data_IF_498252887703
#
_entry.id   IF_498252887703
#
_cell.length_a   1.000
_cell.length_b   1.000
_cell.length_c   1.000
_cell.angle_alpha   90.00
_cell.angle_beta   90.00
_cell.angle_gamma   90.00
#
_symmetry.space_group_name_H-M   'P 1'
#
loop_
_entity.id
_entity.type
_entity.pdbx_description
1 polymer ?
#
# COMPACT_ATOMS: atom_id res chain seq x y z
N UNK A 1 1.23 21.39 -18.31
CA UNK A 1 1.52 21.90 -16.81
C UNK A 1 2.84 21.12 -16.56
N UNK A 2 3.91 21.65 -15.45
CA UNK A 2 5.16 20.33 -14.89
C UNK A 2 4.76 19.83 -13.09
N UNK A 3 5.28 18.74 -13.46
CA UNK A 3 5.18 17.81 -12.22
C UNK A 3 6.43 18.32 -11.35
N UNK A 4 6.43 18.69 -10.28
CA UNK A 4 7.32 18.63 -9.49
C UNK A 4 7.78 17.30 -8.41
N UNK A 5 8.57 17.10 -8.81
CA UNK A 5 9.34 15.62 -8.10
C UNK A 5 10.32 15.97 -6.79
N UNK A 6 9.43 15.46 -5.26
CA UNK A 6 10.05 16.33 -4.41
C UNK A 6 11.26 15.31 -4.00
N UNK A 7 12.24 15.50 -3.53
CA UNK A 7 13.37 14.92 -3.20
C UNK A 7 13.41 14.97 -1.52
N UNK A 8 12.66 14.48 -0.46
CA UNK A 8 12.81 14.50 0.82
C UNK A 8 14.05 14.33 1.38
N UNK A 9 14.49 15.82 1.94
CA UNK A 9 15.99 15.76 2.37
C UNK A 9 16.26 15.09 3.44
N UNK A 10 15.20 13.91 4.02
CA UNK A 10 15.46 13.12 5.26
C UNK A 10 15.94 11.82 4.82
N UNK A 11 15.54 11.83 3.89
CA UNK A 11 15.99 10.33 3.08
C UNK A 11 16.64 10.51 1.59
N UNK A 12 17.26 11.81 1.07
CA UNK A 12 17.84 12.62 0.21
C UNK A 12 18.40 10.97 -0.66
N UNK A 13 18.85 10.34 -0.65
CA UNK A 13 19.49 9.28 -1.42
C UNK A 13 18.56 8.25 -1.94
N UNK A 14 17.79 8.06 -1.34
CA UNK A 14 17.05 7.29 -1.33
C UNK A 14 15.70 7.86 -2.28
N UNK A 15 15.81 8.80 -2.07
CA UNK A 15 14.11 9.85 -3.07
C UNK A 15 14.97 9.95 -4.28
N UNK A 16 15.90 10.91 -3.94
CA UNK A 16 16.69 11.07 -5.26
C UNK A 16 16.56 10.13 -6.30
N UNK A 17 17.29 9.23 -5.94
CA UNK A 17 16.79 7.73 -6.62
C UNK A 17 15.41 7.66 -7.31
N UNK A 18 14.38 7.68 -6.59
CA UNK A 18 13.18 7.46 -7.09
C UNK A 18 13.12 8.67 -7.77
N UNK A 19 12.93 9.75 -7.88
CA UNK A 19 12.53 11.04 -8.52
C UNK A 19 13.39 11.03 -10.15
N UNK A 20 14.83 11.01 -9.78
CA UNK A 20 15.28 10.26 -11.08
C UNK A 20 14.78 9.92 -11.88
N UNK A 21 15.09 8.73 -11.40
CA UNK A 21 14.23 7.38 -12.38
C UNK A 21 12.86 8.18 -13.09
N UNK A 22 11.77 8.79 -12.20
CA UNK A 22 10.80 9.29 -12.75
C UNK A 22 10.54 10.41 -13.67
N UNK A 23 12.03 11.37 -13.92
CA UNK A 23 12.47 12.49 -14.20
C UNK A 23 12.82 11.94 -15.83
N UNK A 24 13.64 11.12 -15.51
CA UNK A 24 14.31 10.41 -16.65
C UNK A 24 13.01 9.79 -17.82
N UNK A 25 12.25 9.28 -17.52
CA UNK A 25 10.22 8.72 -18.39
C UNK A 25 9.69 10.33 -18.74
N UNK A 26 9.75 11.42 -17.51
CA UNK A 26 9.10 12.30 -17.63
C UNK A 26 8.85 13.50 -18.67
N UNK A 27 9.83 12.83 -19.72
CA UNK A 27 9.44 13.81 -21.48
C UNK A 27 9.61 15.11 -21.45
N UNK A 28 10.22 15.84 -19.91
CA UNK A 28 10.17 17.28 -20.40
C UNK A 28 8.99 17.84 -19.00
N UNK A 29 8.05 16.88 -18.93
CA UNK A 29 6.68 17.44 -18.38
C UNK A 29 7.05 17.62 -16.21
N UNK A 30 8.17 17.13 -15.71
CA UNK A 30 8.87 16.98 -14.53
C UNK A 30 9.74 18.08 -14.51
N UNK A 31 10.05 18.36 -13.24
CA UNK A 31 11.58 19.11 -12.59
C UNK A 31 11.34 18.24 -11.24
N UNK A 32 12.88 18.23 -11.02
CA UNK A 32 13.03 17.61 -9.67
C UNK A 32 13.27 18.81 -8.28
N UNK A 33 12.84 19.14 -7.45
CA UNK A 33 13.53 20.11 -6.67
C UNK A 33 13.90 19.28 -5.25
N UNK A 34 14.59 20.03 -4.42
CA UNK A 34 15.07 19.11 -3.01
C UNK A 34 14.05 20.01 -1.79
N UNK A 35 13.40 19.79 -1.29
CA UNK A 35 12.23 19.54 -0.12
C UNK A 35 11.12 20.06 -1.08
N UNK A 36 10.48 20.88 -0.61
CA UNK A 36 8.96 21.65 -0.90
C UNK A 36 9.24 22.15 -2.59
N UNK A 37 7.52 21.82 -3.31
CA UNK A 37 8.19 22.60 -4.81
C UNK A 37 6.93 23.99 -4.18
N UNK A 38 7.14 24.82 -5.58
CA UNK A 38 6.42 26.10 -5.19
C UNK A 38 5.16 26.02 -5.01
N UNK A 39 4.43 26.94 -4.24
CA UNK A 39 3.07 27.02 -3.89
C UNK A 39 2.24 26.62 -4.84
N UNK A 40 1.45 25.54 -4.73
CA UNK A 40 0.31 25.18 -5.69
C UNK A 40 0.55 24.41 -7.24
N UNK A 41 1.59 24.43 -6.87
CA UNK A 41 2.01 23.67 -8.00
C UNK A 41 2.19 21.97 -7.96
N UNK A 42 1.51 21.48 -8.69
CA UNK A 42 1.34 20.00 -8.44
C UNK A 42 2.52 19.28 -8.17
N UNK A 43 2.98 18.27 -7.20
CA UNK A 43 3.53 17.95 -6.82
C UNK A 43 3.63 16.09 -6.91
N UNK A 44 4.96 15.34 -6.68
CA UNK A 44 5.37 13.97 -6.11
C UNK A 44 6.05 14.07 -4.80
N UNK A 45 5.60 12.76 -4.46
CA UNK A 45 6.73 12.80 -2.90
C UNK A 45 6.77 11.36 -2.45
N UNK A 46 7.43 11.07 -1.48
CA UNK A 46 7.67 9.98 -0.98
C UNK A 46 7.28 9.57 0.29
N UNK A 47 6.49 8.69 0.29
CA UNK A 47 5.78 8.33 2.19
C UNK A 47 5.07 9.04 2.65
N UNK A 48 4.75 8.31 3.85
CA UNK A 48 3.78 9.05 4.42
C UNK A 48 4.40 10.03 5.67
N UNK A 49 5.31 10.15 5.73
CA UNK A 49 6.81 10.96 6.45
C UNK A 49 7.50 11.87 6.26
N UNK A 50 8.37 12.57 6.76
CA UNK A 50 9.24 13.89 7.12
C UNK A 50 8.61 15.06 6.34
N UNK A 51 8.99 14.91 4.82
CA UNK A 51 8.29 15.80 3.68
C UNK A 51 7.07 16.09 3.72
N UNK A 52 6.37 14.33 3.31
CA UNK A 52 4.54 14.26 3.00
C UNK A 52 4.47 15.19 4.00
N UNK A 53 4.51 14.77 5.49
CA UNK A 53 2.99 15.29 6.37
C UNK A 53 3.93 16.66 6.37
N UNK A 54 4.42 17.78 5.81
CA UNK A 54 4.80 19.31 5.61
C UNK A 54 3.99 19.60 4.95
N UNK A 55 4.12 18.89 3.38
CA UNK A 55 3.37 19.51 1.99
C UNK A 55 1.99 18.37 1.58
N UNK A 56 1.83 17.48 2.23
CA UNK A 56 0.35 16.82 1.42
C UNK A 56 -0.81 17.39 2.31
N UNK A 57 -0.63 17.87 3.40
CA UNK A 57 -1.69 18.44 3.97
C UNK A 57 -2.16 20.33 3.28
N UNK A 58 -1.14 20.82 3.24
CA UNK A 58 -1.56 21.98 2.07
C UNK A 58 -2.35 21.58 0.65
N UNK A 59 -1.13 20.64 0.59
CA UNK A 59 -1.93 20.95 -0.89
C UNK A 59 -3.04 20.05 -1.25
N UNK A 60 -3.42 19.35 -0.29
CA UNK A 60 -5.05 18.97 0.46
C UNK A 60 -6.27 19.97 0.32
N UNK A 61 -5.61 20.79 1.10
CA UNK A 61 -6.34 22.12 1.52
C UNK A 61 -6.39 23.02 0.28
N UNK A 62 -5.68 23.35 -0.50
CA UNK A 62 -5.08 23.80 -1.72
C UNK A 62 -5.87 23.48 -2.73
N UNK A 63 -6.26 22.39 -2.70
CA UNK A 63 -6.48 21.34 -4.26
C UNK A 63 -5.58 21.25 -4.95
N UNK A 64 -4.30 20.90 -4.86
CA UNK A 64 -3.56 21.07 -5.32
C UNK A 64 -2.99 19.55 -5.88
N UNK A 65 -2.84 19.24 -7.22
CA UNK A 65 -2.72 17.48 -7.51
C UNK A 65 -1.30 17.64 -7.01
N UNK A 66 -1.57 15.97 -6.57
CA UNK A 66 -0.58 15.44 -5.58
C UNK A 66 -0.79 13.79 -5.75
N UNK A 67 0.32 13.18 -6.08
CA UNK A 67 0.96 12.07 -6.33
C UNK A 67 2.30 11.78 -5.21
N UNK A 68 1.97 10.24 -4.38
CA UNK A 68 2.88 9.67 -3.47
C UNK A 68 3.19 8.69 -3.79
N UNK A 69 4.66 8.33 -3.70
CA UNK A 69 5.54 7.15 -4.14
C UNK A 69 5.40 6.62 -2.60
N UNK A 70 5.28 5.02 -2.43
CA UNK A 70 5.74 3.92 -1.74
C UNK A 70 6.16 3.37 -1.98
N UNK A 71 6.51 2.20 -1.33
CA UNK A 71 7.14 1.00 -1.93
C UNK A 71 5.75 0.03 -2.67
N UNK A 72 6.22 -0.81 -3.33
CA UNK A 72 5.15 -1.69 -4.10
C UNK A 72 4.41 -2.69 -2.77
N UNK A 73 3.18 -3.63 -3.29
CA UNK A 73 2.70 -4.30 -2.48
C UNK A 73 3.47 -5.78 -3.35
N UNK A 74 3.68 -5.83 -4.44
CA UNK A 74 4.24 -7.08 -4.66
C UNK A 74 6.11 -6.88 -4.80
N UNK A 75 6.88 -7.38 -3.96
CA UNK A 75 8.28 -7.27 -4.09
C UNK A 75 8.76 -6.26 -4.15
N UNK A 76 8.41 -5.50 -3.03
CA UNK A 76 8.69 -4.13 -2.49
C UNK A 76 10.03 -3.91 -2.69
N UNK A 77 9.98 -2.33 -3.18
CA UNK A 77 11.84 -2.03 -3.26
C UNK A 77 12.53 -1.48 -2.27
N UNK A 78 11.49 -1.37 -1.33
CA UNK A 78 12.32 -0.55 0.28
C UNK A 78 13.08 0.74 0.16
N UNK A 79 12.95 1.11 -0.91
CA UNK A 79 13.99 1.97 -1.39
C UNK A 79 15.39 1.71 -2.12
N UNK A 80 14.94 0.88 -2.68
CA UNK A 80 16.11 -0.43 -3.43
C UNK A 80 16.37 -0.29 -4.87
N UNK A 81 17.12 -0.48 -5.79
CA UNK A 81 17.30 -0.58 -7.37
C UNK A 81 15.90 -1.15 -7.90
N UNK A 82 16.14 -2.27 -7.49
CA UNK A 82 14.78 -3.71 -7.67
C UNK A 82 13.69 -3.39 -7.10
N UNK A 83 12.91 -4.11 -7.62
CA UNK A 83 11.09 -4.54 -6.71
C UNK A 83 10.58 -3.12 -7.32
N UNK A 84 9.08 -3.44 -7.22
CA UNK A 84 8.37 -2.38 -7.17
C UNK A 84 8.23 -0.98 -6.23
N UNK A 85 7.76 -0.16 -6.73
CA UNK A 85 6.91 1.17 -6.37
C UNK A 85 5.78 1.31 -6.62
N UNK A 86 4.65 1.79 -5.76
CA UNK A 86 3.79 2.07 -5.91
C UNK A 86 3.16 3.65 -6.55
N UNK A 87 2.70 4.34 -7.10
CA UNK A 87 2.38 5.39 -7.14
C UNK A 87 0.77 5.82 -7.29
N UNK A 88 0.14 6.70 -6.53
CA UNK A 88 -0.97 7.16 -6.46
C UNK A 88 -1.42 8.52 -6.77
N UNK A 89 -2.10 8.94 -6.45
CA UNK A 89 -3.21 9.73 -7.04
C UNK A 89 -4.12 10.51 -6.01
N UNK A 90 -3.92 11.74 -5.31
CA UNK A 90 -4.59 12.18 -4.41
C UNK A 90 -5.21 11.31 -3.06
N UNK A 91 -4.08 10.43 -2.66
CA UNK A 91 -4.96 8.88 -1.78
C UNK A 91 -3.66 8.25 -1.37
N UNK A 92 -3.65 7.36 -0.04
CA UNK A 92 -2.20 6.73 -0.01
C UNK A 92 -2.44 5.49 -0.30
N UNK A 93 -4.00 5.08 -0.77
CA UNK A 93 -3.73 3.62 -1.31
C UNK A 93 -4.48 4.21 -2.79
N UNK A 94 -4.12 2.80 -3.55
CA UNK A 94 -4.78 3.06 -5.06
C UNK A 94 -5.61 2.63 -5.68
N UNK A 95 -6.45 3.25 -6.21
CA UNK A 95 -7.31 3.28 -7.27
C UNK A 95 -7.91 1.91 -7.40
N UNK A 96 -9.27 1.87 -7.59
CA UNK A 96 -9.51 0.00 -8.32
C UNK A 96 -9.75 0.77 -9.67
N UNK A 97 -8.93 0.21 -10.72
CA UNK A 97 -8.98 0.60 -12.49
C UNK A 97 -9.58 -0.81 -12.63
N UNK A 98 -10.70 -0.62 -13.45
CA UNK A 98 -10.98 -1.50 -14.39
C UNK A 98 -10.10 -1.23 -15.69
N UNK A 99 -10.42 -2.86 -16.19
CA UNK A 99 -9.88 -3.19 -17.23
C UNK A 99 -7.92 -2.81 -17.94
N UNK A 100 -7.38 -3.61 -16.32
CA UNK A 100 -6.02 -3.79 -16.32
C UNK A 100 -5.52 -4.74 -16.64
N UNK A 101 -4.07 -4.33 -17.74
CA UNK A 101 -3.42 -5.61 -18.21
C UNK A 101 -3.26 -6.22 -17.45
N UNK A 102 -3.32 -7.50 -17.86
CA UNK A 102 -3.32 -9.21 -16.87
C UNK A 102 -1.72 -9.96 -16.59
N UNK A 103 -1.13 -8.97 -18.36
CA UNK A 103 -0.12 -9.60 -18.63
C UNK A 103 1.04 -9.08 -17.46
N UNK A 104 0.73 -8.18 -16.73
CA UNK A 104 1.36 -8.10 -15.89
C UNK A 104 1.24 -8.55 -14.10
N UNK A 105 1.14 -9.57 -14.26
CA UNK A 105 0.57 -10.58 -13.17
C UNK A 105 1.57 -11.06 -12.76
N UNK A 106 2.83 -10.89 -11.95
CA UNK A 106 4.12 -11.03 -11.31
C UNK A 106 3.74 -12.66 -11.06
N UNK A 107 2.81 -13.17 -10.74
CA UNK A 107 2.06 -14.48 -9.48
C UNK A 107 0.96 -14.88 -9.80
N UNK A 108 0.59 -16.01 -9.93
CA UNK A 108 -0.65 -16.86 -10.17
C UNK A 108 -0.94 -17.06 -8.29
N UNK A 109 -2.19 -16.78 -8.17
CA UNK A 109 -2.77 -16.91 -7.02
C UNK A 109 -3.12 -18.15 -6.73
N UNK A 110 -2.73 -18.28 -5.47
CA UNK A 110 -3.34 -19.57 -4.93
C UNK A 110 -5.06 -19.24 -4.57
N UNK A 111 -5.62 -20.99 -5.15
CA UNK A 111 -6.80 -20.46 -4.63
C UNK A 111 -7.60 -20.24 -3.14
N UNK A 112 -8.37 -20.18 -2.97
CA UNK A 112 -9.02 -19.72 -1.55
C UNK A 112 -9.05 -21.13 -0.69
N UNK A 113 -8.11 -20.63 0.40
CA UNK A 113 -8.33 -21.99 1.83
C UNK A 113 -9.73 -21.73 1.97
N UNK A 114 -9.99 -23.31 2.21
CA UNK A 114 -11.36 -24.08 2.55
C UNK A 114 -11.77 -23.63 3.76
N UNK A 115 -13.05 -23.27 4.56
CA UNK A 115 -12.95 -22.76 5.63
C UNK A 115 -12.92 -24.18 6.59
N UNK A 116 -12.34 -23.87 7.64
CA UNK A 116 -11.45 -24.50 8.59
C UNK A 116 -10.84 -23.97 9.89
N UNK A 117 -10.74 -24.80 10.36
CA UNK A 117 -9.71 -24.45 11.90
C UNK A 117 -8.82 -24.05 11.34
N UNK A 118 -7.92 -23.02 12.29
CA UNK A 118 -6.70 -22.42 12.10
C UNK A 118 -7.14 -20.73 12.88
N UNK A 119 -5.67 -20.28 12.97
CA UNK A 119 -5.73 -19.18 13.95
C UNK A 119 -5.97 -17.82 13.17
N UNK A 120 -6.17 -16.58 13.96
CA UNK A 120 -6.16 -15.14 13.63
C UNK A 120 -4.80 -14.66 13.74
N UNK A 121 -4.13 -14.44 12.92
CA UNK A 121 -3.10 -13.37 11.86
C UNK A 121 -3.71 -12.20 12.43
N UNK A 122 -3.36 -11.57 13.67
CA UNK A 122 -3.49 -9.87 14.06
C UNK A 122 -1.84 -9.63 13.38
N UNK A 123 -1.73 -8.84 12.13
CA UNK A 123 -0.64 -7.79 12.06
C UNK A 123 -0.80 -6.70 12.04
N UNK A 124 -0.18 -6.28 13.01
CA UNK A 124 -0.10 -4.85 13.57
C UNK A 124 0.42 -3.49 12.81
N UNK A 125 -0.29 -2.66 12.83
CA UNK A 125 0.35 -1.15 11.72
C UNK A 125 1.82 -0.78 12.66
N UNK A 126 2.44 -0.22 12.19
CA UNK A 126 3.75 0.84 13.05
C UNK A 126 3.17 2.34 13.40
N UNK A 127 3.16 2.58 14.88
CA UNK A 127 2.92 3.60 15.18
C UNK A 127 2.67 4.85 14.37
N UNK A 128 3.60 5.32 14.05
CA UNK A 128 3.80 6.32 13.07
C UNK A 128 3.16 6.74 11.59
N UNK A 129 2.78 5.01 11.20
CA UNK A 129 1.66 5.12 10.56
C UNK A 129 0.52 5.70 10.34
N UNK A 130 -0.14 6.35 9.19
CA UNK A 130 -1.40 6.85 9.11
C UNK A 130 -1.65 8.67 10.28
N UNK A 131 0.11 9.04 10.93
CA UNK A 131 -0.39 10.27 10.82
C UNK A 131 -0.63 11.38 10.38
N UNK A 132 0.01 11.50 8.95
CA UNK A 132 -0.30 12.21 7.65
C UNK A 132 -1.52 12.43 7.61
N UNK A 133 -2.75 11.18 8.18
CA UNK A 133 -4.28 11.48 8.09
C UNK A 133 -4.58 11.62 9.44
N UNK A 134 -3.84 12.06 10.27
CA UNK A 134 -4.85 12.52 11.30
C UNK A 134 -5.23 10.69 12.27
N UNK A 135 -4.61 9.51 12.10
CA UNK A 135 -4.80 8.19 12.42
C UNK A 135 -4.14 7.87 13.42
N UNK A 136 -4.51 7.66 14.71
CA UNK A 136 -3.93 7.01 15.97
C UNK A 136 -4.09 5.20 15.66
N UNK A 137 -2.86 4.85 15.08
CA UNK A 137 -2.68 3.55 14.39
C UNK A 137 -2.38 2.81 16.25
N UNK A 138 -1.92 3.86 17.09
CA UNK A 138 -1.44 2.92 18.54
C UNK A 138 -2.70 2.38 19.13
N UNK A 139 -3.78 3.76 19.42
CA UNK A 139 -5.12 3.28 19.91
C UNK A 139 -5.58 1.98 19.15
N UNK A 140 -5.63 2.13 17.61
CA UNK A 140 -6.38 0.57 17.25
C UNK A 140 -5.37 -0.50 17.52
N UNK A 141 -4.09 -0.43 17.75
CA UNK A 141 -3.53 -1.86 18.23
C UNK A 141 -4.02 -2.20 19.51
N UNK A 142 -4.05 -0.81 20.41
CA UNK A 142 -4.76 -1.30 21.82
C UNK A 142 -6.19 -2.10 21.88
N UNK A 143 -6.44 -1.84 21.11
CA UNK A 143 -7.91 -1.92 20.99
C UNK A 143 -8.61 -3.99 20.44
N UNK A 144 -7.73 -3.61 19.09
CA UNK A 144 -8.30 -4.64 18.14
C UNK A 144 -8.20 -5.94 19.01
N UNK A 145 -6.65 -6.31 19.30
CA UNK A 145 -7.20 -7.90 19.84
C UNK A 145 -8.08 -7.75 21.01
N UNK A 146 -8.92 -7.12 21.91
CA UNK A 146 -9.91 -7.47 22.93
C UNK A 146 -11.33 -7.27 21.69
N UNK A 147 -11.07 -6.43 20.78
CA UNK A 147 -12.04 -6.73 20.22
C UNK A 147 -12.52 -7.78 19.05
N UNK A 148 -11.47 -8.69 18.48
CA UNK A 148 -11.26 -9.83 18.51
C UNK A 148 -11.71 -11.29 19.40
N UNK A 149 -11.34 -10.87 20.59
CA UNK A 149 -11.37 -11.72 21.00
C UNK A 149 -13.03 -12.26 21.89
N UNK A 150 -13.93 -10.82 21.35
CA UNK A 150 -15.47 -10.65 22.04
C UNK A 150 -16.21 -11.74 20.11
N UNK A 151 -15.47 -12.11 19.70
CA UNK A 151 -16.29 -12.19 18.14
C UNK A 151 -15.48 -14.04 18.09
N UNK A 152 -14.55 -14.34 18.72
CA UNK A 152 -14.01 -15.47 18.31
C UNK A 152 -13.30 -16.03 19.35
N UNK A 153 -13.14 -17.36 19.91
CA UNK A 153 -12.40 -18.13 20.76
C UNK A 153 -10.99 -19.03 19.68
N UNK A 154 -10.90 -18.61 18.79
CA UNK A 154 -9.59 -18.75 18.10
C UNK A 154 -8.66 -18.15 18.39
N UNK A 155 -7.23 -19.09 18.79
CA UNK A 155 -5.76 -18.63 19.00
C UNK A 155 -5.58 -17.54 17.83
N UNK A 156 -5.06 -15.93 18.92
CA UNK A 156 -4.74 -15.27 18.24
C UNK A 156 -2.88 -14.77 18.03
N UNK A 157 -2.69 -15.06 16.90
CA UNK A 157 -0.87 -14.79 16.66
C UNK A 157 -0.45 -13.85 16.31
N UNK A 158 -0.01 -12.93 17.44
CA UNK A 158 0.39 -11.79 16.39
C UNK A 158 1.55 -11.26 15.79
N UNK A 159 1.48 -10.54 14.81
CA UNK A 159 2.56 -10.08 14.03
C UNK A 159 2.79 -8.57 13.87
N UNK A 160 3.66 -8.15 14.67
CA UNK A 160 4.37 -7.14 15.28
C UNK A 160 4.80 -6.33 13.66
N UNK A 161 5.05 -5.28 13.63
CA UNK A 161 6.04 -4.26 12.43
C UNK A 161 7.31 -4.68 12.50
N UNK A 162 7.93 -5.17 10.95
CA UNK A 162 8.96 -5.37 11.07
C UNK A 162 9.30 -7.32 12.02
N UNK A 163 8.39 -8.15 12.21
CA UNK A 163 8.60 -9.19 12.29
C UNK A 163 9.17 -9.96 11.37
N UNK A 164 10.26 -10.69 12.25
CA UNK A 164 11.65 -11.87 10.88
C UNK A 164 11.34 -12.69 10.39
N UNK A 165 9.98 -13.17 11.02
CA UNK A 165 9.41 -14.53 10.51
C UNK A 165 9.03 -14.16 9.23
N UNK A 166 9.23 -15.32 8.59
CA UNK A 166 8.24 -14.99 6.90
C UNK A 166 7.02 -14.81 7.13
N UNK A 167 6.27 -14.01 6.44
CA UNK A 167 5.06 -14.25 6.20
C UNK A 167 4.25 -15.44 5.95
N UNK A 168 4.84 -15.87 4.80
CA UNK A 168 4.43 -17.36 4.70
C UNK A 168 4.15 -18.20 5.82
N UNK A 169 5.40 -18.67 6.78
CA UNK A 169 5.01 -19.43 7.44
C UNK A 169 3.58 -19.39 8.64
N UNK A 170 3.52 -18.00 8.76
CA UNK A 170 2.30 -17.30 9.93
C UNK A 170 1.16 -17.30 9.14
N UNK A 171 1.19 -17.55 7.81
CA UNK A 171 -0.17 -17.59 6.88
C UNK A 171 -0.70 -19.09 7.06
N UNK A 172 0.77 -19.85 6.29
CA UNK A 172 0.00 -21.54 6.28
C UNK A 172 -0.97 -21.98 7.54
N UNK A 173 -1.03 -21.62 9.05
CA UNK A 173 -2.23 -22.18 9.61
C UNK A 173 -2.82 -21.24 9.62
N UNK A 174 -3.28 -19.63 9.22
CA UNK A 174 -4.34 -18.68 9.07
C UNK A 174 -5.51 -18.89 8.64
N UNK A 175 -6.58 -18.91 10.23
CA UNK A 175 -8.15 -19.14 9.33
C UNK A 175 -8.18 -17.55 8.76
N UNK A 176 -7.89 -16.27 8.87
CA UNK A 176 -8.11 -15.43 8.55
C UNK A 176 -6.96 -14.50 8.85
N UNK A 177 -6.56 -13.36 8.30
CA UNK A 177 -6.10 -12.27 8.67
C UNK A 177 -6.65 -10.58 9.15
N UNK A 178 -6.28 -10.43 10.38
CA UNK A 178 -6.46 -9.32 11.00
C UNK A 178 -5.77 -8.27 10.43
N UNK A 179 -5.39 -6.83 9.77
CA UNK A 179 -4.26 -6.03 10.15
C UNK A 179 -5.71 -4.38 9.73
N UNK A 180 -5.24 -3.14 10.20
CA UNK A 180 -5.94 -2.07 9.53
C UNK A 180 -5.54 -2.17 8.25
N UNK A 181 -4.51 -1.68 7.57
CA UNK A 181 -4.13 -1.50 6.15
C UNK A 181 -2.96 -1.84 5.70
N UNK A 182 -2.05 -2.93 6.34
CA UNK A 182 -0.74 -3.66 5.92
C UNK A 182 -1.30 -4.05 4.62
N UNK A 183 0.40 -4.00 4.30
CA UNK A 183 0.67 -4.73 2.66
C UNK A 183 0.80 -6.24 3.04
N UNK A 184 0.86 -7.30 4.65
CA UNK A 184 0.67 -8.22 4.34
C UNK A 184 -0.92 -8.73 4.40
N UNK A 185 -1.99 -7.86 4.26
CA UNK A 185 -3.70 -8.35 3.29
C UNK A 185 -3.15 -8.83 2.04
N UNK A 186 -2.54 -8.05 1.49
CA UNK A 186 -2.40 -8.21 -0.22
C UNK A 186 -1.64 -9.70 -0.08
N UNK A 187 -0.31 -10.13 0.24
CA UNK A 187 0.03 -11.39 0.09
C UNK A 187 -0.94 -12.31 0.76
N UNK A 188 -1.20 -12.14 2.00
CA UNK A 188 -2.97 -12.97 2.35
C UNK A 188 -3.48 -13.10 1.09
N UNK A 189 -4.11 -12.20 0.62
CA UNK A 189 -5.07 -12.40 0.01
C UNK A 189 -4.28 -13.57 -1.88
N UNK A 190 -3.23 -13.28 -1.82
CA UNK A 190 -2.26 -13.96 -3.09
C UNK A 190 -2.21 -15.18 -2.69
N UNK A 191 -1.97 -15.40 -1.14
CA UNK A 191 -1.93 -16.68 -0.49
C UNK A 191 -3.49 -17.61 -0.58
N UNK A 192 -4.26 -16.59 -0.67
CA UNK A 192 -5.75 -17.35 -0.20
C UNK A 192 -5.96 -17.50 1.15
N UNK A 193 -5.43 -16.05 1.63
CA UNK A 193 -6.33 -16.55 3.09
C UNK A 193 -6.53 -15.59 3.24
N UNK A 194 -7.74 -15.69 3.86
CA UNK A 194 -8.80 -14.59 3.81
C UNK A 194 -8.24 -13.30 4.61
N UNK A 195 -9.45 -11.83 4.61
CA UNK A 195 -8.66 -10.71 5.46
C UNK A 195 -10.05 -9.90 6.07
N UNK A 196 -9.34 -9.72 6.97
CA UNK A 196 -10.18 -8.45 7.66
C UNK A 196 -9.76 -7.03 7.85
N UNK A 197 -9.86 -6.26 7.15
CA UNK A 197 -9.16 -4.69 7.12
C UNK A 197 -9.82 -3.53 7.22
N UNK A 198 -9.52 -2.26 7.74
CA UNK A 198 -10.43 -1.32 7.65
C UNK A 198 -10.48 -0.85 5.87
N UNK A 199 -11.53 -0.13 6.02
CA UNK A 199 -11.90 0.34 4.31
C UNK A 199 -11.10 0.73 3.66
N UNK A 200 -10.14 1.44 4.28
CA UNK A 200 -8.64 2.30 3.58
C UNK A 200 -8.09 1.62 3.13
N UNK A 201 -7.89 0.40 3.41
CA UNK A 201 -6.89 -0.92 2.79
C UNK A 201 -6.99 -1.45 1.60
N UNK A 202 -6.23 -0.92 0.40
CA UNK A 202 -5.97 -1.67 -0.55
C UNK A 202 -6.19 -3.16 -0.77
N UNK A 203 -6.39 -4.11 0.07
CA UNK A 203 -7.09 -5.44 -0.30
C UNK A 203 -8.43 -5.77 0.38
N UNK A 204 -9.39 -4.51 0.90
CA UNK A 204 -10.90 -4.15 1.17
C UNK A 204 -11.62 -4.92 0.05
N UNK A 205 -11.38 -4.70 -1.24
CA UNK A 205 -12.21 -5.21 -2.13
C UNK A 205 -12.17 -6.77 -2.07
N UNK A 206 -11.28 -7.44 -1.62
CA UNK A 206 -10.99 -8.90 -1.26
C UNK A 206 -11.40 -9.27 -0.19
N UNK A 207 -12.09 -8.46 0.96
CA UNK A 207 -11.72 -8.95 2.29
C UNK A 207 -13.21 -8.31 2.53
N UNK A 208 -13.46 -8.91 4.37
CA UNK A 208 -14.10 -7.92 4.99
C UNK A 208 -13.84 -6.58 5.63
N UNK A 209 -14.74 -5.83 5.55
CA UNK A 209 -14.50 -4.39 6.76
C UNK A 209 -15.36 -4.64 7.83
N UNK A 210 -15.84 -5.77 8.13
CA UNK A 210 -16.43 -6.53 9.40
C UNK A 210 -16.29 -7.33 10.05
N UNK A 211 -15.26 -7.05 11.75
CA UNK A 211 -14.79 -7.71 12.24
C UNK A 211 -15.86 -8.71 12.69
N UNK A 212 -17.33 -8.50 12.66
CA UNK A 212 -18.39 -9.38 12.64
C UNK A 212 -18.24 -10.64 11.84
N UNK A 213 -17.45 -10.55 10.96
CA UNK A 213 -17.34 -12.13 9.91
C UNK A 213 -16.16 -12.54 9.74
N UNK A 214 -15.38 -12.58 11.15
CA UNK A 214 -14.05 -13.36 11.25
C UNK A 214 -14.31 -14.84 11.69
N UNK A 215 -15.64 -15.50 11.63
CA UNK A 215 -15.80 -17.00 11.75
C UNK A 215 -16.14 -17.09 10.38
N UNK A 216 -16.62 -16.24 9.48
CA UNK A 216 -16.93 -16.94 7.91
C UNK A 216 -16.27 -15.60 7.58
N UNK A 217 -15.07 -15.37 7.28
CA UNK A 217 -14.59 -14.39 6.70
C UNK A 217 -15.33 -14.60 4.80
N UNK A 218 -15.30 -13.20 4.02
CA UNK A 218 -15.80 -12.70 2.73
C UNK A 218 -14.04 -13.64 2.02
N UNK A 219 -14.79 -14.37 0.37
CA UNK A 219 -13.99 -15.21 -0.18
C UNK A 219 -14.12 -14.81 -1.71
N UNK A 220 -13.93 -13.24 -1.94
CA UNK A 220 -14.59 -12.89 -2.92
C UNK A 220 -14.10 -13.31 -4.36
N UNK A 221 -14.51 -13.52 -5.57
CA UNK A 221 -14.37 -13.85 -7.06
C UNK A 221 -13.52 -12.26 -7.05
N UNK A 222 -13.41 -12.69 -8.44
CA UNK A 222 -12.36 -11.34 -9.49
C UNK A 222 -11.39 -10.98 -8.37
N UNK A 223 -10.56 -11.89 -7.73
CA UNK A 223 -9.01 -11.44 -6.91
C UNK A 223 -7.92 -10.97 -8.60
N UNK A 224 -8.18 -11.72 -9.55
CA UNK A 224 -7.26 -11.35 -11.01
C UNK A 224 -7.23 -10.05 -11.35
N UNK A 225 -8.62 -9.33 -11.63
CA UNK A 225 -8.76 -8.15 -11.98
C UNK A 225 -8.34 -6.76 -10.96
N UNK A 226 -8.61 -7.20 -9.99
CA UNK A 226 -8.07 -6.67 -8.64
C UNK A 226 -6.60 -6.68 -8.57
N UNK A 227 -5.84 -7.72 -8.56
CA UNK A 227 -4.51 -7.89 -8.63
C UNK A 227 -4.33 -7.33 -9.88
N UNK A 228 -4.43 -7.09 -10.92
CA UNK A 228 -3.65 -5.89 -12.36
C UNK A 228 -4.04 -4.93 -12.23
N UNK A 229 -5.73 -4.22 -11.21
CA UNK A 229 -5.37 -3.11 -10.99
C UNK A 229 -4.14 -2.40 -9.89
N UNK A 230 -3.97 -3.37 -9.02
CA UNK A 230 -3.27 -2.90 -8.42
C UNK A 230 -1.48 -2.98 -8.79
N UNK A 231 -1.35 -3.70 -9.78
CA UNK A 231 -0.05 -3.87 -10.69
C UNK A 231 -0.14 -2.72 -11.39
N UNK A 232 -1.46 -2.16 -11.98
CA UNK A 232 -1.03 -1.26 -13.10
C UNK A 232 -0.96 -0.04 -12.47
N UNK A 233 -0.77 0.49 -11.18
CA UNK A 233 -0.03 1.01 -10.39
C UNK A 233 1.41 1.01 -9.54
N UNK A 234 1.93 0.01 -10.00
CA UNK A 234 2.97 -0.29 -9.72
C UNK A 234 4.50 -0.37 -10.56
N UNK A 235 5.21 -0.04 -10.63
CA UNK A 235 6.58 0.58 -11.43
C UNK A 235 7.81 -0.13 -10.69
N UNK A 236 8.73 -0.44 -11.73
CA UNK A 236 10.02 -0.45 -11.14
C UNK A 236 11.23 1.06 -11.94
N UNK A 237 11.92 1.21 -10.99
CA UNK A 237 12.93 2.20 -11.51
C UNK A 237 13.08 1.62 -13.22
N UNK A 238 13.25 1.06 -13.62
CA UNK A 238 13.24 0.76 -15.17
C UNK A 238 12.23 1.43 -16.28
N UNK A 239 11.15 0.92 -15.46
CA UNK A 239 9.86 1.07 -16.37
C UNK A 239 9.34 2.64 -15.86
N UNK A 240 9.79 2.96 -14.63
CA UNK A 240 9.74 4.64 -14.40
C UNK A 240 10.57 5.33 -15.47
N UNK A 241 11.82 4.68 -15.75
CA UNK A 241 12.78 5.30 -17.30
C UNK A 241 11.95 5.18 -18.06
N UNK A 242 11.47 4.29 -18.49
CA UNK A 242 10.94 3.98 -19.64
C UNK A 242 9.80 5.12 -19.75
N UNK A 243 9.02 5.59 -18.96
CA UNK A 243 7.98 6.59 -19.02
C UNK A 243 6.27 5.72 -18.71
N UNK A 244 6.56 4.37 -18.34
CA UNK A 244 5.55 3.87 -18.21
C UNK A 244 5.03 4.29 -17.29
N UNK A 245 5.29 5.00 -16.11
CA UNK A 245 4.72 5.60 -14.82
C UNK A 245 4.05 6.72 -15.47
N UNK A 246 4.61 7.53 -16.69
CA UNK A 246 3.72 8.67 -17.09
C UNK A 246 2.01 8.75 -17.15
N UNK A 247 1.38 7.79 -17.31
CA UNK A 247 0.18 7.73 -17.42
C UNK A 247 -0.72 7.92 -16.48
N UNK A 248 0.61 7.28 -14.78
CA UNK A 248 -0.33 7.54 -13.57
C UNK A 248 -0.41 9.11 -12.98
N UNK A 249 0.82 10.07 -14.17
CA UNK A 249 0.98 11.22 -13.83
C UNK A 249 0.02 12.47 -14.74
N UNK A 250 -0.82 11.51 -15.57
CA UNK A 250 -1.54 12.87 -16.39
C UNK A 250 -2.99 12.35 -15.84
N UNK A 251 -3.48 13.82 -15.54
CA UNK A 251 -4.95 13.80 -14.82
C UNK A 251 -6.09 13.76 -16.34
#
# INVERSE_FOLDING_TARGET
MTIWLCVTPERREKTRRIMEALHGGGRGTTRICEGSPPRGEPLVVWGHLWLSERIVPQAIADGTPWWLIDNGYHLPANGEASGYYAITFRGMTPALLADCDRNRLPVRMSEWKAPGDGYVLLALPGAGTGQMMGMDMAAWSRTIEKRIRQRTDRQIVIREKGCKRPLVDDLAGAHVLVTHSSKAAIAAVLAGVPVIVEPTSAAAPMGSTKLADIERPRRPEGREAWWASLMAQQFTLAEMRDGLALRTLTV
#
